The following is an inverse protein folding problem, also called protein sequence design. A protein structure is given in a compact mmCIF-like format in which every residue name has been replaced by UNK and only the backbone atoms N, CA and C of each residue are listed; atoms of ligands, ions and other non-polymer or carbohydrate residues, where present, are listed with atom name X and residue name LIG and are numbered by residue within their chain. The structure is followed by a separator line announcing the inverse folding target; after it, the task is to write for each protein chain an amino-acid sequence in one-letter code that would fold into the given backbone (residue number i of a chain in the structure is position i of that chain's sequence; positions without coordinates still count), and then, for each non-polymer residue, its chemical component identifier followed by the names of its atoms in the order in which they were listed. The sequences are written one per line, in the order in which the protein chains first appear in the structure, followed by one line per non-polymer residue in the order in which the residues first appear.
data_IF_281937591895
#
_entry.id   IF_281937591895
#
_cell.length_a   1.000
_cell.length_b   1.000
_cell.length_c   1.000
_cell.angle_alpha   90.00
_cell.angle_beta   90.00
_cell.angle_gamma   90.00
#
_symmetry.space_group_name_H-M   'P 1'
#
loop_
_entity.id
_entity.type
_entity.pdbx_description
1 polymer ?
#
# COMPACT_ATOMS: atom_id res chain seq x y z
N UNK A 1 -3.96 10.39 20.88
CA UNK A 1 -3.64 9.22 19.99
C UNK A 1 -2.19 9.52 19.54
N UNK A 2 -2.02 10.25 18.03
CA UNK A 2 -1.17 9.98 17.47
C UNK A 2 0.09 10.57 18.00
N UNK A 3 0.37 10.98 18.80
CA UNK A 3 1.42 11.60 20.22
C UNK A 3 1.74 10.43 21.36
N UNK A 4 0.73 9.83 21.32
CA UNK A 4 0.73 8.79 22.18
C UNK A 4 2.35 7.82 22.42
N UNK A 5 3.35 8.01 23.28
CA UNK A 5 4.50 7.37 23.43
C UNK A 5 4.69 5.52 23.00
N UNK A 6 3.49 5.27 23.71
CA UNK A 6 2.88 3.58 23.42
C UNK A 6 3.15 3.23 21.81
N UNK A 7 1.98 3.69 20.94
CA UNK A 7 1.25 3.91 19.83
C UNK A 7 2.79 4.60 18.69
N UNK A 8 3.76 5.19 19.27
CA UNK A 8 4.69 5.52 17.73
C UNK A 8 5.79 4.51 18.28
N UNK A 9 5.87 3.94 18.90
CA UNK A 9 7.05 2.79 19.46
C UNK A 9 6.54 1.46 18.89
N UNK A 10 5.23 1.31 18.62
CA UNK A 10 4.97 0.63 17.90
C UNK A 10 4.47 0.41 16.53
N UNK A 11 4.63 1.82 16.10
CA UNK A 11 4.29 1.95 14.79
C UNK A 11 2.81 1.75 14.42
N UNK A 12 1.86 1.86 15.31
CA UNK A 12 0.11 2.16 15.27
C UNK A 12 0.32 2.87 13.96
N UNK A 13 0.52 4.09 13.85
CA UNK A 13 0.56 5.25 12.58
C UNK A 13 2.08 5.10 12.06
N UNK A 14 1.68 4.68 10.14
CA UNK A 14 3.20 4.97 9.53
C UNK A 14 2.61 5.75 8.71
N UNK A 15 3.49 6.82 8.19
CA UNK A 15 3.60 7.91 7.03
C UNK A 15 3.82 7.25 5.45
N UNK A 16 3.00 7.29 4.63
CA UNK A 16 2.52 6.97 3.37
C UNK A 16 2.59 8.55 2.62
N UNK A 17 3.43 8.39 1.11
CA UNK A 17 3.33 8.94 0.22
C UNK A 17 2.32 8.79 -1.08
N UNK A 18 1.45 9.04 -1.22
CA UNK A 18 0.54 9.16 -1.80
C UNK A 18 0.21 10.37 -3.20
N UNK A 19 0.35 10.02 -4.69
CA UNK A 19 0.94 10.63 -5.52
C UNK A 19 -0.14 11.76 -5.58
N UNK A 20 -1.70 11.48 -5.11
CA UNK A 20 -2.56 13.01 -5.34
C UNK A 20 -2.66 13.49 -4.26
N UNK A 21 -3.21 12.39 -3.07
CA UNK A 21 -3.16 13.18 -1.57
C UNK A 21 -1.87 13.54 -0.89
N UNK A 22 -0.74 13.66 -1.30
CA UNK A 22 0.64 13.86 -0.43
C UNK A 22 0.80 12.63 0.49
N UNK A 23 1.39 13.38 1.38
CA UNK A 23 2.03 12.60 2.70
C UNK A 23 1.14 12.77 3.63
N UNK A 24 0.37 11.77 3.84
CA UNK A 24 -0.72 11.63 5.34
C UNK A 24 -0.26 10.45 6.17
N UNK A 25 -0.64 10.40 7.50
CA UNK A 25 -0.49 9.24 8.59
C UNK A 25 -2.21 8.04 8.17
N UNK A 26 -1.18 6.98 7.92
CA UNK A 26 -2.08 5.47 8.30
C UNK A 26 -2.34 4.63 9.41
N UNK A 27 -3.41 4.17 9.87
CA UNK A 27 -3.09 2.44 10.87
C UNK A 27 -2.18 1.60 10.30
N UNK A 28 -1.13 1.27 10.76
CA UNK A 28 -0.56 0.77 10.25
C UNK A 28 -0.55 -0.76 10.68
N UNK A 29 0.14 -1.87 10.12
CA UNK A 29 0.00 -3.48 10.79
C UNK A 29 -0.41 -3.27 12.62
N UNK A 30 -1.60 -4.09 12.52
CA UNK A 30 -2.13 -4.35 14.03
C UNK A 30 -1.04 -5.52 14.69
N UNK A 31 -1.10 -6.60 14.08
CA UNK A 31 -0.46 -7.88 14.27
C UNK A 31 1.20 -7.57 13.76
N UNK A 32 1.86 -7.87 14.68
CA UNK A 32 3.78 -7.85 14.63
C UNK A 32 4.02 -8.87 14.53
N UNK A 33 4.04 -9.55 13.76
CA UNK A 33 5.15 -10.97 13.43
C UNK A 33 6.57 -11.13 13.15
N UNK A 34 6.84 -11.84 13.48
CA UNK A 34 8.37 -11.97 13.19
C UNK A 34 8.98 -12.77 12.47
N UNK A 35 8.26 -13.71 11.74
CA UNK A 35 8.51 -14.20 10.61
C UNK A 35 8.33 -13.72 9.46
N UNK A 36 6.91 -13.01 9.14
CA UNK A 36 6.21 -12.27 8.60
C UNK A 36 5.67 -10.98 8.74
N UNK A 37 6.49 -9.92 8.65
CA UNK A 37 6.20 -8.88 8.95
C UNK A 37 4.99 -8.59 8.25
N UNK A 38 4.12 -7.70 8.14
CA UNK A 38 3.04 -7.22 7.12
C UNK A 38 3.38 -5.66 6.50
N UNK A 39 3.33 -5.71 5.39
CA UNK A 39 3.37 -4.42 4.86
C UNK A 39 2.88 -3.73 4.58
N UNK A 40 2.35 -2.38 4.26
CA UNK A 40 1.73 -1.24 4.35
C UNK A 40 2.24 -0.49 3.08
N UNK A 41 1.56 -0.11 1.54
CA UNK A 41 1.48 0.99 1.07
C UNK A 41 0.78 1.78 0.44
N UNK A 42 1.02 2.68 -0.21
CA UNK A 42 0.07 3.44 -0.96
C UNK A 42 -1.09 2.61 -1.52
N UNK A 43 -2.57 3.24 -1.36
CA UNK A 43 -3.54 2.98 -2.31
C UNK A 43 -2.94 2.96 -3.70
N UNK A 44 -3.71 2.23 -4.38
CA UNK A 44 -3.48 2.31 -5.84
C UNK A 44 -4.25 3.29 -6.88
N UNK A 45 -3.53 4.33 -7.94
CA UNK A 45 -4.72 5.38 -8.94
C UNK A 45 -5.72 4.51 -9.46
N UNK A 46 -6.68 5.33 -9.62
CA UNK A 46 -7.83 4.76 -10.45
C UNK A 46 -7.30 4.10 -12.06
N UNK A 47 -7.30 3.07 -12.06
CA UNK A 47 -6.60 2.20 -13.22
C UNK A 47 -5.48 2.05 -13.14
N UNK A 48 -4.91 1.78 -11.95
CA UNK A 48 -3.07 1.93 -12.15
C UNK A 48 -2.35 0.42 -12.84
N UNK A 49 -2.98 -0.23 -12.17
CA UNK A 49 -3.00 -1.70 -12.91
C UNK A 49 -3.43 -2.13 -13.71
N UNK A 50 -4.70 -1.73 -14.39
CA UNK A 50 -5.51 -2.16 -15.10
C UNK A 50 -4.89 -2.59 -16.62
N UNK A 51 -4.39 -1.66 -16.93
CA UNK A 51 -2.97 -2.60 -18.45
C UNK A 51 -2.12 -3.34 -18.31
N UNK A 52 -1.52 -3.18 -16.99
CA UNK A 52 -0.81 -4.46 -16.88
C UNK A 52 -1.06 -6.01 -17.09
N UNK A 53 -1.96 -5.55 -16.10
CA UNK A 53 -3.06 -7.29 -15.90
C UNK A 53 -3.97 -7.69 -16.61
N UNK A 54 -4.60 -6.87 -18.08
CA UNK A 54 -4.99 -6.65 -18.75
C UNK A 54 -4.00 -7.59 -19.98
N UNK A 55 -3.24 -7.29 -19.85
CA UNK A 55 -1.46 -7.58 -20.89
C UNK A 55 -1.38 -9.31 -19.97
N UNK A 56 -1.19 -9.17 -18.79
CA UNK A 56 -1.22 -10.70 -18.30
C UNK A 56 -2.29 -11.20 -18.41
N UNK A 57 -3.55 -11.18 -18.28
CA UNK A 57 -4.32 -12.08 -18.30
C UNK A 57 -4.71 -12.89 -19.52
N UNK A 58 -5.13 -11.30 -20.80
CA UNK A 58 -5.17 -11.33 -22.04
C UNK A 58 -4.05 -11.00 -22.98
N UNK A 59 -3.73 -11.76 -23.32
CA UNK A 59 -2.13 -11.69 -23.90
C UNK A 59 -2.62 -11.37 -25.67
N UNK A 60 -2.80 -9.73 -25.93
CA UNK A 60 -3.41 -9.88 -27.45
C UNK A 60 -2.80 -10.87 -28.27
N UNK A 61 -3.16 -11.73 -28.65
CA UNK A 61 -3.02 -12.57 -29.89
C UNK A 61 -2.55 -11.23 -31.15
N UNK A 62 -0.99 -11.36 -31.09
CA UNK A 62 -0.71 -9.61 -32.77
C UNK A 62 -1.20 -11.04 -33.70
N UNK A 63 -2.22 -11.24 -33.93
CA UNK A 63 -2.81 -11.72 -35.28
C UNK A 63 -3.48 -10.34 -36.59
N UNK A 64 -2.27 -9.57 -36.61
CA UNK A 64 -3.06 -8.92 -37.56
C UNK A 64 -1.87 -8.82 -38.95
#
# INVERSE_FOLDING_TARGET
VYYDPHLKARECFVEIEHPEVGRRKVVGVFAKLSATPGIIGRDPLFGEHTDWLLNELLPADDNE
#
